data_IF_014421232638
#
_entry.id   IF_014421232638
#
_cell.length_a   1.000
_cell.length_b   1.000
_cell.length_c   1.000
_cell.angle_alpha   90.00
_cell.angle_beta   90.00
_cell.angle_gamma   90.00
#
_symmetry.space_group_name_H-M   'P 1'
#
loop_
_entity.id
_entity.type
_entity.pdbx_description
1 polymer ?
#
# COMPACT_ATOMS: atom_id res chain seq x y z
N UNK A 1 7.39 -9.58 -17.13
CA UNK A 1 7.00 -9.22 -15.84
C UNK A 1 6.87 -8.32 -15.49
N UNK A 2 6.57 -7.99 -15.15
CA UNK A 2 5.92 -7.23 -15.12
C UNK A 2 5.25 -7.44 -14.08
N UNK A 3 5.33 -8.03 -13.11
CA UNK A 3 5.08 -8.41 -12.36
C UNK A 3 5.14 -7.07 -11.56
N UNK A 4 5.30 -6.19 -11.32
CA UNK A 4 5.05 -5.01 -10.65
C UNK A 4 5.26 -5.15 -8.70
N UNK A 5 6.35 -5.89 -8.17
CA UNK A 5 6.79 -6.03 -7.19
C UNK A 5 7.35 -4.88 -6.49
N UNK A 6 7.17 -4.63 -5.26
CA UNK A 6 8.20 -3.07 -4.73
C UNK A 6 7.81 -3.79 -3.18
N UNK A 7 9.00 -3.31 -2.84
CA UNK A 7 10.23 -3.28 -1.57
C UNK A 7 9.29 -2.56 -0.06
N UNK A 8 8.68 -3.02 0.89
CA UNK A 8 8.98 -2.48 1.81
C UNK A 8 8.72 -0.68 1.70
N UNK A 9 9.90 -0.27 1.47
CA UNK A 9 10.52 0.36 1.54
C UNK A 9 9.96 1.50 0.60
N UNK A 10 9.84 0.78 -0.24
CA UNK A 10 9.17 1.56 -1.98
C UNK A 10 7.94 1.78 -1.33
N UNK A 11 6.69 0.79 -1.18
CA UNK A 11 5.81 0.83 -1.05
C UNK A 11 5.34 1.85 -0.20
N UNK A 12 6.03 2.01 1.37
CA UNK A 12 6.01 2.90 1.69
C UNK A 12 6.00 4.69 1.66
N UNK A 13 7.39 4.53 0.40
CA UNK A 13 7.17 5.75 -0.10
C UNK A 13 6.10 6.29 -1.15
N UNK A 14 5.87 5.50 -1.58
CA UNK A 14 4.87 5.75 -2.87
C UNK A 14 3.36 5.90 -1.84
N UNK A 15 3.39 5.55 -0.91
CA UNK A 15 2.03 6.13 -0.24
C UNK A 15 2.46 6.80 0.70
N UNK A 16 3.18 6.89 0.71
CA UNK A 16 3.51 8.42 1.78
C UNK A 16 3.34 7.86 3.44
N UNK A 17 3.81 6.84 3.78
CA UNK A 17 3.85 6.27 5.12
C UNK A 17 4.95 5.62 5.43
N UNK A 18 5.36 5.18 6.88
CA UNK A 18 6.53 4.23 7.46
C UNK A 18 6.24 3.20 6.85
N UNK A 19 7.48 2.60 6.54
CA UNK A 19 7.43 0.89 6.77
C UNK A 19 6.41 -0.04 7.94
N UNK A 20 6.56 0.56 8.81
CA UNK A 20 5.78 0.11 9.69
C UNK A 20 4.35 -0.12 9.84
N UNK A 21 4.13 0.77 8.77
CA UNK A 21 2.70 0.98 8.37
C UNK A 21 2.32 -0.09 7.52
N UNK A 22 3.14 0.02 6.24
CA UNK A 22 3.22 -1.13 5.37
C UNK A 22 3.12 -2.93 5.48
N UNK A 23 3.88 -3.30 7.14
CA UNK A 23 3.88 -4.46 7.55
C UNK A 23 2.32 -4.27 8.08
N UNK A 24 2.09 -3.38 8.75
CA UNK A 24 0.63 -3.30 9.83
C UNK A 24 -0.85 -3.79 8.54
N UNK A 25 -0.29 -3.04 7.48
CA UNK A 25 -1.48 -3.41 6.46
C UNK A 25 -1.33 -4.56 6.03
N UNK A 26 -0.27 -5.44 5.59
CA UNK A 26 -0.30 -6.51 5.21
C UNK A 26 -0.47 -7.53 6.26
N UNK A 27 -0.63 -7.08 7.04
CA UNK A 27 -0.68 -8.32 8.22
C UNK A 27 -2.54 -8.06 8.40
N UNK A 28 -2.90 -6.59 8.21
CA UNK A 28 -4.42 -6.65 7.96
C UNK A 28 -4.98 -7.34 6.51
N UNK A 29 -4.08 -7.70 5.82
CA UNK A 29 -4.85 -8.02 4.58
C UNK A 29 -4.94 -6.70 3.76
N UNK A 30 -4.74 -5.64 3.93
CA UNK A 30 -5.17 -4.61 2.98
C UNK A 30 -3.95 -4.68 1.97
N UNK A 31 -2.73 -5.09 2.32
CA UNK A 31 -2.53 -5.17 0.87
C UNK A 31 -2.05 -6.82 0.88
N UNK A 32 -1.60 -7.03 -0.66
CA UNK A 32 -1.03 -7.59 -0.59
C UNK A 32 0.19 -8.71 -1.00
N UNK A 33 0.97 -9.64 -0.17
CA UNK A 33 2.82 -9.10 -0.30
C UNK A 33 2.97 -10.61 -0.55
N UNK A 34 4.02 -10.91 -1.10
CA UNK A 34 4.86 -12.26 -0.47
C UNK A 34 6.09 -12.43 -0.31
N UNK A 35 6.53 -12.94 0.05
CA UNK A 35 7.61 -13.62 0.22
C UNK A 35 9.24 -13.95 -0.72
N UNK A 36 10.02 -13.13 -1.04
CA UNK A 36 10.92 -13.91 -1.58
C UNK A 36 12.08 -14.28 -1.39
N UNK A 37 11.97 -15.32 -1.41
CA UNK A 37 13.38 -15.98 -0.93
C UNK A 37 13.47 -15.70 1.01
N UNK A 38 14.56 -15.74 1.57
CA UNK A 38 14.38 -15.78 3.07
C UNK A 38 14.41 -14.04 3.69
N UNK A 39 12.81 -13.69 3.72
CA UNK A 39 13.00 -12.80 4.23
C UNK A 39 12.65 -11.38 3.35
N UNK A 40 12.39 -11.36 2.31
CA UNK A 40 12.42 -10.49 1.59
C UNK A 40 11.17 -10.22 1.26
N UNK A 41 10.52 -9.05 1.64
CA UNK A 41 9.31 -9.19 1.35
C UNK A 41 8.59 -8.37 0.20
N UNK A 42 7.55 -8.47 -0.77
CA UNK A 42 8.02 -7.84 -1.61
C UNK A 42 6.17 -7.63 -1.49
N UNK A 43 5.39 -6.21 -2.01
CA UNK A 43 4.44 -5.57 -1.94
C UNK A 43 3.58 -5.71 -3.88
N UNK A 44 2.40 -6.36 -3.71
CA UNK A 44 1.98 -6.13 -4.81
C UNK A 44 1.63 -4.72 -5.20
N UNK A 45 1.86 -4.49 -6.70
CA UNK A 45 1.80 -2.87 -6.93
C UNK A 45 0.19 -2.95 -7.12
N UNK A 46 -0.41 -3.94 -7.24
CA UNK A 46 -1.71 -4.01 -8.04
C UNK A 46 -2.25 -3.63 -6.48
N UNK A 47 -2.36 -4.38 -5.20
CA UNK A 47 -2.69 -4.20 -4.33
C UNK A 47 -2.95 -2.53 -3.44
N UNK A 48 -1.58 -1.59 -3.95
CA UNK A 48 -1.03 -0.68 -3.21
C UNK A 48 -2.31 0.50 -4.06
N UNK A 49 -2.19 0.13 -5.75
CA UNK A 49 -3.38 0.77 -6.06
C UNK A 49 -4.46 0.60 -5.68
N UNK A 50 -5.03 0.05 -5.91
CA UNK A 50 -6.04 -0.85 -5.08
C UNK A 50 -6.61 0.16 -3.86
N UNK A 51 -5.46 -0.18 -3.16
CA UNK A 51 -5.78 1.16 -1.87
C UNK A 51 -5.85 2.09 -1.81
N UNK A 52 -4.92 2.79 -2.57
CA UNK A 52 -4.67 4.17 -3.12
C UNK A 52 -6.55 4.62 -3.27
N UNK A 53 -6.97 3.69 -4.77
CA UNK A 53 -8.61 4.25 -5.10
C UNK A 53 -9.65 3.82 -4.07
N UNK A 54 -9.14 2.57 -3.17
CA UNK A 54 -10.43 2.77 -2.23
C UNK A 54 -10.44 3.98 -0.90
N UNK A 55 -9.27 4.48 -0.73
CA UNK A 55 -8.97 5.42 0.27
C UNK A 55 -9.23 7.04 -0.35
N UNK A 56 -9.00 6.82 -1.76
CA UNK A 56 -9.13 7.97 -2.84
C UNK A 56 -10.51 8.39 -2.74
N UNK A 57 -11.42 7.36 -3.16
CA UNK A 57 -12.64 7.98 -2.67
C UNK A 57 -13.26 8.24 -1.40
N UNK A 58 -12.63 7.61 -0.40
CA UNK A 58 -12.98 8.17 0.80
C UNK A 58 -12.57 9.52 1.69
N UNK A 59 -11.12 9.40 0.92
CA UNK A 59 -10.67 10.64 1.34
C UNK A 59 -11.42 11.72 0.26
N UNK A 60 -11.59 11.93 -0.68
CA UNK A 60 -12.35 12.24 -1.38
C UNK A 60 -13.84 12.68 -0.99
N UNK A 61 -14.60 12.21 -0.46
CA UNK A 61 -15.67 12.39 0.40
C UNK A 61 -15.23 13.08 1.82
N UNK A 62 -14.50 12.89 2.34
CA UNK A 62 -14.56 13.55 3.41
C UNK A 62 -13.66 15.01 3.02
N UNK A 63 -12.68 14.94 2.00
CA UNK A 63 -12.26 16.30 1.55
C UNK A 63 -13.46 17.52 1.17
N UNK A 64 -14.56 16.80 0.74
CA UNK A 64 -15.71 17.98 0.48
C UNK A 64 -16.37 18.22 1.63
N UNK A 65 -16.25 17.36 2.52
CA UNK A 65 -17.02 17.64 3.86
C UNK A 65 -15.93 18.59 4.42
N UNK A 66 -15.03 18.36 4.50
CA UNK A 66 -14.08 18.87 5.52
C UNK A 66 -13.18 19.74 4.89
N UNK A 67 -12.87 20.08 3.77
CA UNK A 67 -12.76 20.75 2.46
C UNK A 67 -11.45 21.79 3.86
N UNK A 68 -10.63 21.22 3.60
CA UNK A 68 -9.98 21.44 3.67
C UNK A 68 -9.48 21.26 3.37
#
# INVERSE_FOLDING_TARGET
MDKQLLRVGEAAQTLNVSRWTIYRWVEEDRLKATKIGKGSLRIFRDSIDALIEQNRKDHWNLALTECQ
#
